data_IF_723941515762
#
_entry.id   IF_723941515762
#
_cell.length_a   1.000
_cell.length_b   1.000
_cell.length_c   1.000
_cell.angle_alpha   90.00
_cell.angle_beta   90.00
_cell.angle_gamma   90.00
#
_symmetry.space_group_name_H-M   'P 1'
#
loop_
_entity.id
_entity.type
_entity.pdbx_description
1 polymer ?
#
# COMPACT_ATOMS: atom_id res chain seq x y z
N UNK A 1 39.09 -27.92 -16.95
CA UNK A 1 38.33 -28.14 -17.88
C UNK A 1 37.61 -27.07 -18.52
N UNK A 2 37.61 -26.13 -19.79
CA UNK A 2 37.89 -25.01 -19.89
C UNK A 2 35.79 -25.44 -20.57
N UNK A 3 34.88 -24.51 -19.90
CA UNK A 3 33.57 -24.35 -20.07
C UNK A 3 33.07 -23.71 -21.95
N UNK A 4 32.69 -24.68 -22.74
CA UNK A 4 32.31 -24.86 -23.40
C UNK A 4 31.94 -23.42 -23.72
N UNK A 5 31.89 -22.88 -24.78
CA UNK A 5 31.25 -21.62 -25.77
C UNK A 5 29.95 -21.68 -25.59
N UNK A 6 29.19 -23.01 -25.39
CA UNK A 6 27.72 -22.99 -25.30
C UNK A 6 26.79 -22.52 -24.41
N UNK A 7 27.49 -21.52 -23.24
CA UNK A 7 27.20 -21.39 -21.54
C UNK A 7 27.36 -20.39 -21.80
N UNK A 8 27.65 -19.34 -22.86
CA UNK A 8 26.99 -17.83 -22.87
C UNK A 8 25.76 -17.85 -22.75
N UNK A 9 25.53 -17.88 -21.64
CA UNK A 9 23.93 -17.51 -21.46
C UNK A 9 23.62 -15.87 -22.33
N UNK A 10 23.19 -15.92 -23.64
CA UNK A 10 22.91 -14.53 -23.75
C UNK A 10 21.60 -14.21 -22.88
N UNK A 11 22.37 -13.15 -22.01
CA UNK A 11 21.18 -11.73 -20.93
C UNK A 11 20.68 -11.42 -22.23
N UNK A 12 19.34 -11.38 -22.27
CA UNK A 12 18.55 -11.13 -23.15
C UNK A 12 18.26 -9.95 -22.82
N UNK A 13 18.56 -8.50 -22.90
CA UNK A 13 18.11 -6.90 -23.14
C UNK A 13 16.76 -7.08 -22.92
N UNK A 14 16.62 -6.30 -21.67
CA UNK A 14 15.10 -5.93 -21.59
C UNK A 14 14.95 -4.08 -21.66
N UNK A 15 14.36 -3.88 -22.81
CA UNK A 15 15.16 -2.46 -23.23
C UNK A 15 13.62 -1.61 -22.75
N UNK A 16 13.48 -0.64 -21.55
CA UNK A 16 12.36 0.26 -21.26
C UNK A 16 12.05 1.54 -22.79
N UNK A 17 11.38 1.35 -22.50
CA UNK A 17 10.53 2.05 -23.76
C UNK A 17 9.66 3.01 -22.98
N UNK A 18 9.83 4.11 -22.16
CA UNK A 18 9.37 5.09 -21.48
C UNK A 18 10.21 6.00 -20.58
N UNK A 19 10.19 6.27 -19.11
CA UNK A 19 8.28 6.34 -18.97
C UNK A 19 8.12 7.09 -19.89
N UNK A 20 7.03 7.16 -20.16
CA UNK A 20 5.96 7.93 -21.38
C UNK A 20 4.77 8.88 -20.33
N UNK A 21 5.04 10.05 -20.18
CA UNK A 21 4.21 11.45 -19.24
C UNK A 21 3.02 11.29 -20.29
N UNK A 22 1.94 11.17 -19.38
CA UNK A 22 0.60 11.10 -20.12
C UNK A 22 0.10 12.71 -19.58
N UNK A 23 0.23 12.76 -18.50
CA UNK A 23 -0.29 13.90 -17.36
C UNK A 23 0.09 13.93 -16.19
N UNK A 24 0.50 15.39 -15.37
CA UNK A 24 1.42 15.68 -14.06
C UNK A 24 0.98 14.01 -13.35
N UNK A 25 2.39 13.97 -13.13
CA UNK A 25 2.73 12.60 -12.46
C UNK A 25 2.28 11.18 -12.69
N UNK A 26 1.24 11.09 -14.47
CA UNK A 26 1.00 9.57 -14.70
C UNK A 26 2.00 9.31 -16.17
N UNK A 27 2.97 8.42 -15.84
CA UNK A 27 4.21 7.77 -16.96
C UNK A 27 3.57 6.37 -16.82
N UNK A 28 3.80 5.65 -18.59
CA UNK A 28 3.41 4.47 -18.50
C UNK A 28 4.96 4.22 -19.02
N UNK A 29 5.25 2.67 -18.88
CA UNK A 29 6.06 1.88 -18.93
C UNK A 29 5.95 0.77 -20.02
N UNK A 30 6.54 1.09 -20.99
CA UNK A 30 6.19 -0.58 -21.88
C UNK A 30 8.10 -0.72 -22.55
N UNK A 31 8.05 -2.72 -22.14
CA UNK A 31 9.02 -3.33 -22.62
C UNK A 31 9.48 -3.59 -23.95
N UNK A 32 10.71 -3.37 -24.57
CA UNK A 32 10.96 -4.85 -25.37
C UNK A 32 12.11 -5.64 -25.34
N UNK A 33 11.61 -7.01 -25.33
CA UNK A 33 12.58 -7.91 -24.97
C UNK A 33 12.80 -8.29 -26.93
N UNK A 34 14.18 -8.16 -26.87
CA UNK A 34 14.73 -9.03 -27.88
C UNK A 34 15.86 -10.51 -27.83
N UNK A 35 15.13 -11.01 -28.31
CA UNK A 35 16.02 -12.49 -28.17
C UNK A 35 16.63 -12.92 -30.11
N UNK A 36 17.18 -14.13 -29.91
CA UNK A 36 17.43 -14.40 -31.55
C UNK A 36 16.65 -14.12 -32.81
N UNK A 37 15.28 -14.76 -31.89
CA UNK A 37 14.08 -15.34 -32.62
C UNK A 37 12.82 -14.57 -32.51
N UNK A 38 13.09 -13.63 -31.36
CA UNK A 38 11.56 -13.28 -30.83
C UNK A 38 11.93 -11.54 -30.47
N UNK A 39 10.68 -10.96 -30.64
CA UNK A 39 10.85 -9.65 -30.59
C UNK A 39 9.71 -9.57 -30.10
N UNK A 40 9.64 -9.34 -28.80
CA UNK A 40 8.15 -9.56 -27.72
C UNK A 40 7.81 -8.11 -26.97
N UNK A 41 6.73 -7.13 -26.82
CA UNK A 41 6.89 -6.20 -26.53
C UNK A 41 5.98 -6.26 -25.18
N UNK A 42 6.02 -6.24 -23.89
CA UNK A 42 5.24 -6.61 -23.11
C UNK A 42 4.52 -4.70 -22.54
N UNK A 43 3.01 -4.79 -22.37
CA UNK A 43 2.33 -3.75 -22.36
C UNK A 43 2.43 -2.70 -23.68
N UNK A 44 1.38 -1.91 -24.21
CA UNK A 44 1.26 -0.86 -24.80
C UNK A 44 0.50 0.54 -23.79
N UNK A 45 1.18 1.64 -24.15
CA UNK A 45 1.01 3.16 -23.49
C UNK A 45 -0.73 3.49 -24.00
N UNK A 46 -1.60 3.94 -23.40
CA UNK A 46 -2.56 4.80 -23.77
C UNK A 46 -2.59 5.52 -25.43
N UNK A 47 -3.43 5.57 -26.10
CA UNK A 47 -3.53 6.42 -27.31
C UNK A 47 -2.81 8.07 -27.29
N UNK A 48 -2.76 8.52 -25.96
CA UNK A 48 -2.47 9.83 -25.69
C UNK A 48 -1.01 10.17 -26.06
N UNK A 49 -0.11 9.26 -25.70
CA UNK A 49 1.04 9.28 -26.31
C UNK A 49 1.65 8.11 -27.19
N UNK A 50 0.29 7.66 -27.87
CA UNK A 50 1.21 6.45 -28.70
C UNK A 50 2.01 6.74 -30.07
N UNK A 51 2.15 8.39 -30.61
CA UNK A 51 2.97 9.12 -31.18
C UNK A 51 4.76 8.94 -30.56
N UNK A 52 4.51 8.96 -29.53
CA UNK A 52 6.15 9.07 -28.72
C UNK A 52 6.48 8.14 -28.52
N UNK A 53 5.76 7.15 -28.33
CA UNK A 53 6.20 5.49 -27.92
C UNK A 53 6.66 5.05 -29.66
N UNK A 54 5.82 4.85 -30.62
CA UNK A 54 6.17 4.74 -31.82
C UNK A 54 7.71 5.29 -32.22
N UNK A 55 7.95 6.13 -32.05
CA UNK A 55 9.00 7.36 -32.08
C UNK A 55 10.10 6.12 -31.51
N UNK A 56 10.00 6.25 -30.03
CA UNK A 56 10.57 5.57 -29.57
C UNK A 56 11.32 3.81 -29.86
N UNK A 57 10.22 3.35 -29.88
CA UNK A 57 10.19 1.92 -30.38
C UNK A 57 10.78 1.17 -31.41
N UNK A 58 11.04 2.46 -32.85
CA UNK A 58 11.13 2.28 -33.78
C UNK A 58 12.58 2.52 -34.20
N UNK A 59 13.76 3.10 -32.64
CA UNK A 59 15.00 3.14 -32.58
C UNK A 59 15.26 1.96 -32.62
N UNK A 60 14.39 0.78 -32.13
CA UNK A 60 15.50 -0.61 -31.66
C UNK A 60 14.61 -1.57 -32.59
N UNK A 61 13.26 -1.30 -32.94
CA UNK A 61 12.40 -2.71 -33.74
C UNK A 61 11.66 -1.75 -35.12
N UNK A 62 11.26 -2.51 -36.06
CA UNK A 62 10.48 -1.69 -37.06
C UNK A 62 9.17 -2.98 -36.49
N UNK A 63 7.99 -1.93 -36.34
CA UNK A 63 6.88 -2.59 -35.66
C UNK A 63 6.41 -4.24 -36.18
N UNK A 64 6.43 -4.05 -37.53
CA UNK A 64 5.93 -5.03 -38.78
C UNK A 64 6.91 -6.62 -38.41
N UNK A 65 8.35 -5.82 -37.47
CA UNK A 65 9.26 -7.32 -37.52
C UNK A 65 9.36 -7.92 -35.61
N UNK A 66 8.25 -7.04 -35.18
CA UNK A 66 7.79 -7.50 -33.76
C UNK A 66 7.05 -8.84 -33.97
N UNK A 67 7.29 -10.06 -33.27
CA UNK A 67 6.45 -11.30 -32.98
C UNK A 67 5.21 -11.34 -32.20
N UNK A 68 5.79 -10.55 -31.16
CA UNK A 68 4.80 -11.23 -30.08
C UNK A 68 4.56 -9.38 -29.13
N UNK A 69 2.82 -9.36 -28.63
CA UNK A 69 2.94 -8.21 -27.91
C UNK A 69 2.35 -9.16 -26.31
N UNK A 70 2.53 -9.20 -25.59
CA UNK A 70 2.06 -9.32 -24.19
C UNK A 70 1.37 -7.90 -23.69
N UNK A 71 -0.20 -8.68 -23.59
CA UNK A 71 -0.97 -7.28 -22.94
C UNK A 71 -1.66 -8.06 -21.53
N UNK A 72 -1.20 -7.35 -20.42
CA UNK A 72 -1.46 -7.48 -19.20
C UNK A 72 -2.80 -6.56 -18.53
N UNK A 73 -3.18 -5.90 -19.47
CA UNK A 73 -4.41 -5.12 -18.77
C UNK A 73 -4.92 -4.63 -20.28
N UNK A 74 -6.12 -4.46 -20.57
CA UNK A 74 -6.69 -4.16 -21.67
C UNK A 74 -7.94 -2.55 -20.96
N UNK A 75 -7.40 -1.02 -21.50
CA UNK A 75 -8.54 -0.05 -21.60
C UNK A 75 -9.18 0.05 -22.67
N UNK A 76 -9.77 1.04 -23.05
CA UNK A 76 -9.96 1.90 -24.46
C UNK A 76 -8.80 2.63 -25.19
N UNK A 77 -8.66 3.26 -24.38
CA UNK A 77 -7.16 3.95 -25.08
C UNK A 77 -5.89 2.97 -25.37
N UNK A 78 -5.82 1.79 -24.79
CA UNK A 78 -4.95 1.13 -24.75
C UNK A 78 -5.45 0.21 -26.05
N UNK A 79 -7.22 -0.15 -26.33
CA UNK A 79 -7.28 -0.78 -27.35
C UNK A 79 -7.09 0.24 -28.90
N UNK A 80 -7.16 1.50 -28.61
CA UNK A 80 -6.57 2.26 -29.56
C UNK A 80 -5.58 2.16 -29.90
N UNK A 81 -4.90 2.34 -29.56
CA UNK A 81 -3.19 1.95 -29.25
C UNK A 81 -2.57 0.71 -29.83
N UNK A 82 -3.48 -0.49 -29.94
CA UNK A 82 -3.08 -1.44 -30.71
C UNK A 82 -3.43 -1.47 -32.08
N UNK A 83 -4.23 -0.80 -32.39
CA UNK A 83 -5.09 -0.34 -33.50
C UNK A 83 -4.45 0.48 -34.40
N UNK A 84 -3.57 1.36 -33.55
CA UNK A 84 -2.45 2.17 -34.54
C UNK A 84 -0.96 1.44 -34.73
N UNK A 85 -0.96 0.39 -33.50
CA UNK A 85 0.12 -1.02 -34.55
C UNK A 85 -0.24 -1.44 -35.46
N UNK A 86 -1.47 -2.15 -35.16
CA UNK A 86 -1.52 -2.82 -36.54
C UNK A 86 -2.12 -2.28 -37.79
N UNK A 87 -2.03 -0.90 -37.84
CA UNK A 87 -2.23 0.17 -39.04
C UNK A 87 -0.56 0.10 -39.53
N UNK A 88 0.36 0.43 -38.45
CA UNK A 88 1.68 -0.08 -38.53
C UNK A 88 2.40 -0.88 -39.08
N UNK A 89 1.37 -1.96 -39.59
CA UNK A 89 1.92 -3.23 -40.19
C UNK A 89 2.08 -4.41 -38.96
N UNK A 90 2.40 -4.27 -37.37
CA UNK A 90 2.47 -5.54 -36.58
C UNK A 90 0.69 -6.90 -36.94
N UNK A 91 1.77 -7.70 -37.49
CA UNK A 91 1.02 -9.05 -37.50
C UNK A 91 1.52 -10.16 -36.99
N UNK A 92 2.02 -9.99 -35.24
CA UNK A 92 2.48 -11.20 -34.80
C UNK A 92 1.60 -11.95 -33.88
N UNK A 93 1.88 -12.00 -32.82
CA UNK A 93 0.81 -12.69 -31.52
C UNK A 93 0.27 -11.68 -30.55
N UNK A 94 -0.95 -11.60 -30.50
CA UNK A 94 -0.83 -11.49 -29.20
C UNK A 94 -1.36 -12.65 -28.13
N UNK A 95 -0.70 -11.96 -27.15
CA UNK A 95 -0.88 -12.81 -25.68
C UNK A 95 -1.94 -12.16 -24.70
N UNK A 96 -2.72 -12.68 -23.93
CA UNK A 96 -3.45 -11.95 -23.09
C UNK A 96 -4.06 -13.38 -22.48
N UNK A 97 -5.03 -12.91 -21.81
CA UNK A 97 -5.87 -14.30 -21.11
C UNK A 97 -7.20 -13.95 -21.73
N UNK A 98 -8.10 -15.00 -21.27
CA UNK A 98 -9.74 -15.34 -21.90
C UNK A 98 -10.52 -14.33 -22.28
N UNK A 99 -10.18 -13.09 -20.81
CA UNK A 99 -11.52 -11.94 -20.44
C UNK A 99 -10.99 -11.08 -21.60
N UNK A 100 -10.25 -10.53 -21.70
CA UNK A 100 -8.73 -9.53 -22.97
C UNK A 100 -9.34 -10.03 -23.95
N UNK A 101 -9.11 -11.15 -24.37
CA UNK A 101 -9.22 -12.19 -25.57
C UNK A 101 -10.64 -11.65 -26.13
N UNK A 102 -11.43 -11.67 -25.21
CA UNK A 102 -13.23 -11.08 -25.86
C UNK A 102 -12.89 -9.89 -25.91
N UNK A 103 -12.48 -8.66 -25.73
CA UNK A 103 -12.27 -7.50 -25.70
C UNK A 103 -11.48 -7.26 -26.94
N UNK A 104 -10.91 -8.18 -27.30
CA UNK A 104 -9.98 -7.82 -28.30
C UNK A 104 -10.58 -8.59 -30.02
N UNK A 105 -11.90 -9.19 -29.87
CA UNK A 105 -12.42 -9.72 -30.89
C UNK A 105 -12.47 -8.93 -32.07
N UNK A 106 -12.54 -7.87 -31.77
CA UNK A 106 -12.83 -6.64 -33.33
C UNK A 106 -11.88 -7.01 -34.07
N UNK A 107 -10.28 -7.01 -33.46
CA UNK A 107 -9.07 -7.09 -34.02
C UNK A 107 -8.66 -8.50 -34.46
N UNK A 108 -9.36 -9.49 -33.46
CA UNK A 108 -8.79 -10.98 -34.03
C UNK A 108 -9.02 -11.42 -35.60
N UNK A 109 -9.57 -10.83 -36.54
CA UNK A 109 -9.37 -11.19 -38.09
C UNK A 109 -7.83 -10.44 -38.71
N UNK A 110 -7.25 -9.42 -38.25
CA UNK A 110 -5.98 -8.78 -38.17
C UNK A 110 -5.00 -10.08 -37.72
N UNK A 111 -4.87 -9.84 -36.86
CA UNK A 111 -3.74 -10.25 -35.67
C UNK A 111 -4.32 -11.79 -35.13
N UNK A 112 -3.26 -13.17 -34.90
CA UNK A 112 -3.97 -13.84 -33.91
C UNK A 112 -3.49 -13.91 -32.26
N UNK A 113 -4.39 -13.58 -31.22
CA UNK A 113 -4.64 -13.67 -30.25
C UNK A 113 -4.50 -15.14 -29.65
N UNK A 114 -4.07 -15.11 -28.76
CA UNK A 114 -3.39 -16.82 -28.27
C UNK A 114 -3.84 -16.16 -26.53
N UNK A 115 -4.22 -17.17 -25.83
CA UNK A 115 -4.72 -17.16 -24.44
C UNK A 115 -3.68 -17.75 -23.86
N UNK A 116 -3.22 -17.22 -22.79
CA UNK A 116 -2.19 -17.60 -21.40
C UNK A 116 -2.77 -18.83 -21.09
N UNK A 117 -4.00 -19.35 -20.79
CA UNK A 117 -4.69 -20.39 -19.67
C UNK A 117 -4.75 -21.53 -20.68
N UNK A 118 -4.91 -21.55 -22.13
CA UNK A 118 -4.42 -22.56 -22.65
C UNK A 118 -3.51 -22.98 -22.89
N UNK A 119 -1.93 -22.35 -22.84
CA UNK A 119 -0.58 -22.87 -22.47
C UNK A 119 0.08 -23.25 -21.32
N UNK A 120 -1.19 -23.31 -20.55
CA UNK A 120 -0.21 -23.72 -19.41
C UNK A 120 0.13 -22.83 -18.26
N UNK A 121 -0.05 -20.82 -18.63
CA UNK A 121 0.27 -19.83 -18.68
C UNK A 121 2.08 -19.70 -18.56
N UNK A 122 2.34 -21.09 -19.62
CA UNK A 122 3.75 -20.31 -20.15
C UNK A 122 4.19 -20.50 -21.48
N UNK A 123 5.02 -19.40 -21.71
CA UNK A 123 5.44 -18.99 -23.10
C UNK A 123 6.79 -19.99 -23.28
N UNK A 124 6.33 -21.20 -24.13
CA UNK A 124 7.74 -21.92 -24.08
C UNK A 124 8.21 -21.89 -25.81
N UNK A 125 9.48 -21.80 -26.23
CA UNK A 125 9.97 -21.54 -27.89
C UNK A 125 11.24 -22.11 -27.95
N UNK A 126 11.15 -23.02 -28.61
CA UNK A 126 11.52 -24.25 -29.25
C UNK A 126 12.29 -25.23 -27.95
N UNK A 127 11.56 -25.83 -27.14
CA UNK A 127 11.88 -26.33 -25.98
C UNK A 127 12.33 -25.35 -24.91
N UNK A 128 12.52 -24.02 -25.43
CA UNK A 128 13.52 -23.05 -24.41
C UNK A 128 12.29 -22.37 -23.26
N UNK A 129 11.85 -22.54 -21.97
CA UNK A 129 10.75 -21.98 -21.01
C UNK A 129 11.18 -20.16 -21.29
N UNK A 130 10.43 -18.74 -21.74
CA UNK A 130 10.94 -18.02 -21.92
C UNK A 130 10.25 -17.08 -20.82
N UNK A 131 8.76 -17.20 -20.64
CA UNK A 131 7.76 -16.64 -19.51
C UNK A 131 7.34 -17.29 -19.17
N UNK A 132 6.93 -17.24 -17.18
CA UNK A 132 5.96 -17.28 -16.63
C UNK A 132 4.80 -16.55 -16.68
N UNK A 133 3.44 -17.01 -17.07
CA UNK A 133 2.39 -15.62 -16.80
C UNK A 133 1.40 -16.30 -15.50
N UNK A 134 1.44 -15.22 -14.27
CA UNK A 134 0.96 -15.35 -13.37
C UNK A 134 -0.44 -14.37 -13.06
N UNK A 135 -1.43 -15.35 -13.49
CA UNK A 135 -3.03 -15.24 -13.07
C UNK A 135 -3.21 -13.92 -11.85
N UNK A 136 -3.97 -13.07 -12.05
CA UNK A 136 -3.81 -11.86 -10.53
C UNK A 136 -5.72 -11.98 -10.63
N UNK A 137 -6.29 -12.17 -9.31
CA UNK A 137 -7.56 -11.95 -9.37
C UNK A 137 -7.81 -10.79 -8.73
N UNK A 138 -7.45 -10.17 -9.29
CA UNK A 138 -7.57 -8.08 -8.53
C UNK A 138 -8.21 -6.98 -9.10
N UNK A 139 -7.98 -5.89 -8.80
CA UNK A 139 -8.25 -4.62 -9.09
C UNK A 139 -7.17 -4.01 -9.31
N UNK A 140 -7.08 -3.17 -9.98
CA UNK A 140 -8.07 -2.41 -10.92
C UNK A 140 -8.73 -2.79 -12.17
N UNK A 141 -8.27 -3.87 -13.00
CA UNK A 141 -9.28 -4.62 -13.95
C UNK A 141 -9.30 -5.89 -13.55
N UNK A 142 -10.51 -6.79 -13.84
CA UNK A 142 -10.40 -7.58 -13.65
C UNK A 142 -9.50 -8.66 -14.31
N UNK A 143 -8.69 -10.05 -14.05
CA UNK A 143 -8.21 -10.94 -14.61
C UNK A 143 -6.91 -10.66 -14.94
N UNK A 144 -6.50 -8.94 -14.58
CA UNK A 144 -5.06 -9.02 -14.90
C UNK A 144 -4.02 -10.23 -14.58
N UNK A 145 -2.83 -9.95 -14.98
CA UNK A 145 -2.18 -11.13 -15.00
C UNK A 145 -0.52 -10.35 -15.35
N UNK A 146 0.38 -10.90 -13.97
CA UNK A 146 2.08 -10.35 -14.19
C UNK A 146 2.97 -11.92 -15.26
N UNK A 147 3.47 -11.15 -15.48
CA UNK A 147 4.97 -11.81 -16.55
C UNK A 147 5.91 -11.69 -16.14
N UNK A 148 6.58 -13.21 -15.40
CA UNK A 148 7.62 -13.39 -15.33
C UNK A 148 9.29 -13.82 -16.10
N UNK A 149 10.32 -13.48 -16.21
CA UNK A 149 11.20 -14.10 -16.77
C UNK A 149 12.26 -14.84 -16.10
N UNK A 150 12.28 -15.89 -15.57
CA UNK A 150 13.42 -16.55 -14.94
C UNK A 150 14.92 -16.34 -15.18
N UNK A 151 14.91 -16.42 -16.41
CA UNK A 151 17.02 -16.11 -16.82
C UNK A 151 17.19 -14.79 -16.50
N UNK A 152 16.02 -13.50 -16.58
CA UNK A 152 16.23 -12.21 -15.83
C UNK A 152 16.24 -12.26 -14.78
N UNK A 153 15.52 -12.83 -13.93
CA UNK A 153 14.82 -12.57 -12.54
C UNK A 153 14.07 -11.62 -12.65
N UNK A 154 13.27 -11.06 -13.61
CA UNK A 154 12.71 -9.94 -13.92
C UNK A 154 11.06 -10.18 -13.98
N UNK A 155 10.35 -9.41 -12.91
CA UNK A 155 8.85 -9.26 -13.11
C UNK A 155 8.37 -8.25 -13.66
N UNK A 156 7.67 -8.30 -14.69
CA UNK A 156 6.27 -7.40 -15.12
C UNK A 156 5.07 -7.18 -14.02
N UNK A 157 4.82 -6.81 -13.48
CA UNK A 157 4.27 -6.45 -12.25
C UNK A 157 2.59 -6.23 -12.45
N UNK A 158 2.50 -5.49 -14.06
CA UNK A 158 1.25 -5.15 -14.30
C UNK A 158 1.18 -3.71 -13.18
N UNK A 159 0.11 -3.51 -12.90
CA UNK A 159 -0.19 -2.71 -11.74
C UNK A 159 0.27 -2.56 -10.58
N UNK A 160 0.52 -4.33 -10.30
CA UNK A 160 1.21 -4.48 -8.61
C UNK A 160 2.45 -3.42 -8.87
N UNK A 161 3.10 -2.65 -7.70
CA UNK A 161 3.59 -2.15 -7.61
C UNK A 161 4.20 -0.99 -8.56
N UNK A 162 2.74 -0.21 -9.45
CA UNK A 162 2.77 0.51 -10.06
C UNK A 162 3.13 1.69 -8.94
N UNK A 163 3.64 3.00 -9.46
CA UNK A 163 3.66 4.02 -9.06
C UNK A 163 3.17 5.25 -9.48
N UNK A 164 3.12 6.88 -9.20
CA UNK A 164 2.95 8.13 -9.71
C UNK A 164 4.43 8.47 -9.87
N UNK A 165 4.68 9.17 -11.03
CA UNK A 165 5.80 9.20 -11.44
C UNK A 165 5.97 10.65 -12.00
N UNK A 166 6.77 11.58 -11.04
CA UNK A 166 7.23 13.33 -11.11
C UNK A 166 8.46 13.86 -12.16
N UNK A 167 9.28 12.36 -12.34
CA UNK A 167 10.44 12.79 -13.39
C UNK A 167 11.63 12.88 -12.25
N UNK A 168 11.40 12.57 -11.23
CA UNK A 168 12.97 12.36 -10.37
C UNK A 168 13.88 11.05 -10.97
N UNK A 169 14.60 11.20 -11.44
CA UNK A 169 15.51 10.52 -12.05
C UNK A 169 16.41 9.35 -11.19
N UNK A 170 16.77 9.69 -9.79
CA UNK A 170 17.06 9.08 -8.78
C UNK A 170 16.51 9.24 -7.48
N UNK A 171 14.92 8.65 -7.35
CA UNK A 171 14.43 8.94 -5.90
C UNK A 171 14.68 8.36 -5.18
N UNK A 172 14.38 8.91 -4.01
CA UNK A 172 14.59 8.57 -2.42
C UNK A 172 13.72 7.12 -2.59
N UNK A 173 14.08 6.74 -1.69
CA UNK A 173 13.36 5.04 -1.05
C UNK A 173 12.19 5.38 -0.95
N UNK A 174 12.15 6.74 0.34
CA UNK A 174 10.93 6.70 0.85
C UNK A 174 9.90 7.82 -0.34
N UNK A 175 10.47 8.12 -1.09
CA UNK A 175 9.91 8.89 -2.16
C UNK A 175 8.90 7.63 -3.07
N UNK A 176 10.18 6.45 -3.53
CA UNK A 176 8.91 5.59 -4.82
C UNK A 176 7.93 4.67 -3.03
N UNK A 177 8.06 4.44 -2.15
CA UNK A 177 7.30 3.98 -0.98
C UNK A 177 5.76 5.15 -1.16
N UNK A 178 6.01 5.96 -1.39
CA UNK A 178 5.32 7.08 -0.89
C UNK A 178 4.59 7.13 -2.58
N UNK A 179 5.00 7.39 -3.85
CA UNK A 179 4.18 7.18 -5.00
C UNK A 179 3.43 6.08 -4.78
N UNK A 180 4.43 4.68 -4.64
CA UNK A 180 3.98 3.74 -4.91
C UNK A 180 2.28 3.71 -3.65
N UNK A 181 2.17 3.95 -2.43
CA UNK A 181 1.19 4.43 -1.38
C UNK A 181 -0.13 4.77 -2.36
N UNK A 182 0.59 6.05 -2.61
CA UNK A 182 -0.08 6.79 -3.46
C UNK A 182 -1.32 6.39 -4.67
N UNK A 183 -0.19 5.49 -5.49
CA UNK A 183 -1.19 4.74 -6.14
C UNK A 183 -2.05 3.76 -6.26
N UNK A 184 -1.53 2.64 -5.14
CA UNK A 184 -2.75 2.01 -4.40
C UNK A 184 -3.50 2.23 -3.67
N UNK A 185 -3.13 3.59 -3.01
CA UNK A 185 -4.63 3.91 -2.47
C UNK A 185 -5.45 4.86 -3.29
N UNK A 186 -5.00 5.35 -4.74
CA UNK A 186 -6.07 5.69 -5.56
C UNK A 186 -6.98 4.88 -6.17
N UNK A 187 -6.36 3.59 -7.02
CA UNK A 187 -6.52 2.67 -7.69
C UNK A 187 -6.98 1.24 -7.31
N UNK A 188 -6.95 1.28 -5.77
CA UNK A 188 -7.48 -0.27 -5.26
C UNK A 188 -8.57 0.04 -4.06
N UNK A 189 -9.58 -0.53 -3.48
CA UNK A 189 -10.23 -0.22 -2.37
C UNK A 189 -9.73 -0.62 -1.25
N UNK A 190 -9.09 -1.01 -0.88
CA UNK A 190 -8.36 -1.72 0.32
C UNK A 190 -6.88 -2.01 0.03
N UNK A 191 -5.85 -2.35 0.87
CA UNK A 191 -4.88 -2.90 0.84
C UNK A 191 -4.89 -4.86 0.83
N UNK A 192 -5.81 -5.12 1.30
CA UNK A 192 -5.87 -6.58 1.37
C UNK A 192 -5.97 -7.28 -0.04
N UNK A 193 -6.36 -6.67 -1.23
CA UNK A 193 -6.21 -6.82 -2.57
C UNK A 193 -4.99 -6.94 -2.96
N UNK A 194 -3.71 -6.65 -2.40
CA UNK A 194 -2.34 -7.16 -2.69
C UNK A 194 -1.61 -7.83 -1.83
N UNK A 195 -2.46 -8.88 -0.62
CA UNK A 195 -2.15 -9.78 -0.09
C UNK A 195 -1.56 -11.38 -0.84
N UNK A 196 -2.63 -11.49 -1.63
CA UNK A 196 -2.70 -12.92 -2.88
C UNK A 196 -1.35 -12.52 -3.50
N UNK A 197 -1.15 -11.58 -4.32
CA UNK A 197 -0.31 -11.33 -5.17
C UNK A 197 1.08 -11.48 -4.73
N UNK A 198 1.19 -10.76 -4.06
CA UNK A 198 2.23 -10.23 -2.95
C UNK A 198 3.03 -11.90 -2.47
N UNK A 199 2.02 -12.64 -1.63
CA UNK A 199 2.32 -13.98 -1.83
C UNK A 199 3.01 -14.96 -2.81
N UNK A 200 2.37 -14.69 -3.77
CA UNK A 200 3.37 -15.35 -5.12
C UNK A 200 4.52 -14.95 -5.54
N UNK A 201 4.39 -13.68 -5.63
CA UNK A 201 5.83 -12.62 -5.86
C UNK A 201 6.66 -13.14 -5.13
N UNK A 202 6.43 -12.92 -3.87
CA UNK A 202 7.60 -13.47 -2.80
C UNK A 202 8.33 -14.71 -2.91
N UNK A 203 7.51 -15.92 -3.69
CA UNK A 203 8.44 -17.26 -3.73
C UNK A 203 8.67 -17.24 -5.05
N UNK A 204 9.25 -16.14 -5.80
CA UNK A 204 9.86 -16.08 -6.61
C UNK A 204 11.32 -15.16 -6.50
N UNK A 205 12.14 -15.35 -7.41
CA UNK A 205 13.39 -15.29 -7.37
C UNK A 205 13.48 -13.91 -8.37
N UNK A 206 13.57 -12.85 -8.05
CA UNK A 206 13.13 -11.33 -8.31
C UNK A 206 14.89 -10.45 -8.33
N UNK A 207 14.92 -9.90 -9.26
CA UNK A 207 15.88 -9.02 -9.18
C UNK A 207 15.77 -7.50 -9.72
N UNK A 208 14.69 -7.36 -10.44
CA UNK A 208 13.90 -6.57 -10.89
C UNK A 208 12.58 -6.53 -11.17
N UNK A 209 11.48 -5.54 -10.52
CA UNK A 209 10.38 -5.20 -10.89
C UNK A 209 10.08 -4.03 -11.80
N UNK A 210 9.26 -4.77 -13.13
CA UNK A 210 9.09 -3.81 -13.90
C UNK A 210 7.61 -3.25 -14.72
N UNK A 211 6.96 -2.11 -13.41
CA UNK A 211 5.15 -1.90 -13.06
C UNK A 211 5.17 -1.15 -14.37
N UNK A 212 4.07 -1.54 -14.75
CA UNK A 212 3.51 -0.36 -15.61
C UNK A 212 3.05 1.05 -16.01
N UNK A 213 3.14 1.65 -14.52
CA UNK A 213 3.09 2.84 -14.47
C UNK A 213 4.40 3.05 -13.08
N UNK A 214 5.07 4.38 -13.42
CA UNK A 214 6.24 4.69 -12.52
C UNK A 214 7.56 4.17 -12.37
N UNK A 215 7.96 4.32 -11.46
CA UNK A 215 9.19 3.87 -11.22
C UNK A 215 9.90 2.27 -11.15
N UNK A 216 10.73 2.07 -12.06
CA UNK A 216 11.74 0.88 -11.80
C UNK A 216 12.12 0.27 -10.43
N UNK A 217 11.68 -0.63 -10.04
CA UNK A 217 12.37 -1.22 -8.71
C UNK A 217 13.49 -1.90 -9.14
N UNK A 218 14.35 -1.83 -8.61
CA UNK A 218 15.90 -2.28 -8.61
C UNK A 218 16.23 -3.41 -7.62
N UNK A 219 17.03 -4.35 -7.67
CA UNK A 219 17.65 -5.25 -6.54
C UNK A 219 17.88 -4.57 -5.53
N UNK A 220 18.35 -3.14 -5.56
CA UNK A 220 19.41 -3.18 -4.24
C UNK A 220 18.03 -2.41 -3.48
N UNK A 221 16.77 -2.34 -4.06
CA UNK A 221 15.45 -1.67 -3.17
C UNK A 221 14.35 -2.77 -3.11
N UNK A 222 14.27 -3.74 -3.53
CA UNK A 222 13.40 -4.78 -3.95
C UNK A 222 12.52 -5.15 -2.91
N UNK A 223 14.10 -5.71 -1.77
CA UNK A 223 13.38 -6.14 -0.36
C UNK A 223 12.90 -5.42 0.37
N UNK A 224 13.31 -4.10 0.82
CA UNK A 224 12.60 -3.15 1.63
C UNK A 224 11.52 -2.35 0.47
N UNK A 225 10.69 -2.78 -0.39
CA UNK A 225 9.68 -2.10 -1.36
C UNK A 225 8.31 -3.50 -0.67
N UNK A 226 9.03 -4.77 -0.96
CA UNK A 226 8.11 -5.59 -0.69
C UNK A 226 7.45 -5.92 0.63
N UNK A 227 8.63 -5.58 1.68
CA UNK A 227 8.56 -5.57 3.12
C UNK A 227 6.99 -4.09 3.49
N UNK A 228 7.26 -3.36 2.80
CA UNK A 228 6.61 -2.30 2.63
C UNK A 228 5.35 -2.23 2.42
N UNK A 229 5.50 -3.11 1.02
CA UNK A 229 3.99 -3.47 0.46
C UNK A 229 3.29 -4.54 1.43
N UNK A 230 3.80 -5.44 1.75
CA UNK A 230 3.04 -6.43 2.90
C UNK A 230 2.56 -5.88 4.28
N UNK A 231 3.20 -4.56 4.69
CA UNK A 231 2.68 -4.14 5.64
C UNK A 231 1.83 -2.86 5.57
N UNK A 232 1.54 -2.65 4.12
CA UNK A 232 0.41 -1.27 3.70
C UNK A 232 -0.83 -1.47 4.42
N UNK A 233 -0.77 -0.51 5.33
CA UNK A 233 -2.45 -0.44 5.80
C UNK A 233 -3.59 0.83 5.14
N UNK A 234 -4.10 0.51 4.41
CA UNK A 234 -5.17 1.38 3.73
C UNK A 234 -6.31 0.85 3.57
N UNK A 235 -7.94 1.68 3.52
CA UNK A 235 -8.86 1.13 3.32
C UNK A 235 -9.30 2.49 2.39
N UNK A 236 -9.54 2.37 1.42
CA UNK A 236 -10.48 3.58 0.33
C UNK A 236 -11.84 3.75 0.40
N UNK A 237 -12.29 4.50 1.66
CA UNK A 237 -13.31 4.58 1.39
C UNK A 237 -13.60 5.78 0.82
N UNK A 238 -13.66 5.82 -0.56
CA UNK A 238 -14.22 6.76 -1.36
C UNK A 238 -15.88 7.54 -1.04
N UNK A 239 -16.56 6.67 0.15
CA UNK A 239 -17.69 7.48 0.43
C UNK A 239 -17.10 7.92 1.77
N UNK A 240 -16.17 9.09 2.42
CA UNK A 240 -15.73 9.50 3.37
C UNK A 240 -17.09 10.74 3.30
N UNK A 241 -17.41 11.12 2.42
CA UNK A 241 -18.86 12.22 1.92
C UNK A 241 -19.12 11.79 0.44
N UNK A 242 -20.64 12.15 0.21
CA UNK A 242 -21.11 12.11 -0.96
C UNK A 242 -21.48 13.73 -0.79
N UNK A 243 -21.98 13.89 -2.21
CA UNK A 243 -22.80 15.21 -2.76
C UNK A 243 -24.33 14.75 -2.91
N UNK A 244 -25.11 15.42 -2.07
CA UNK A 244 -26.55 15.13 -2.27
C UNK A 244 -26.97 15.82 -3.61
N UNK A 245 -28.71 15.97 -4.18
CA UNK A 245 -29.16 16.39 -5.34
C UNK A 245 -28.92 17.82 -5.30
N UNK A 246 -28.70 18.44 -3.83
CA UNK A 246 -28.25 20.17 -4.12
C UNK A 246 -26.29 19.75 -4.33
N UNK A 247 -25.95 19.29 -4.48
CA UNK A 247 -24.53 19.45 -4.38
C UNK A 247 -23.66 20.02 -2.98
N UNK A 248 -24.45 20.08 -2.11
CA UNK A 248 -23.58 20.04 -0.90
C UNK A 248 -23.24 18.70 -0.47
N UNK A 249 -21.95 18.87 0.26
CA UNK A 249 -21.21 17.88 0.57
C UNK A 249 -21.67 17.17 2.16
N UNK A 250 -22.34 15.71 1.93
CA UNK A 250 -22.27 15.00 2.99
C UNK A 250 -21.52 14.27 3.51
N UNK A 251 -21.20 14.14 5.08
CA UNK A 251 -20.17 13.62 5.10
C UNK A 251 -21.19 11.87 5.81
N UNK A 252 -20.49 10.83 4.80
CA UNK A 252 -20.90 9.80 5.61
C UNK A 252 -20.08 8.88 6.74
N UNK A 253 -20.88 9.42 7.77
CA UNK A 253 -20.51 9.16 9.13
C UNK A 253 -20.28 6.84 9.48
N UNK A 254 -21.37 6.53 8.69
CA UNK A 254 -21.97 5.08 8.87
C UNK A 254 -20.11 4.36 8.01
N UNK A 255 -19.62 4.99 7.10
CA UNK A 255 -18.52 4.22 6.03
C UNK A 255 -17.71 5.20 7.27
N UNK A 256 -17.32 5.31 7.52
CA UNK A 256 -16.22 5.92 8.73
C UNK A 256 -16.20 4.57 9.48
N UNK A 257 -17.59 4.71 10.52
CA UNK A 257 -17.78 3.95 11.43
C UNK A 257 -17.56 2.69 11.15
N UNK A 258 -17.85 2.25 9.91
CA UNK A 258 -17.54 0.27 9.39
C UNK A 258 -15.85 0.63 9.55
N UNK A 259 -14.94 1.70 9.02
CA UNK A 259 -14.12 1.41 9.10
C UNK A 259 -13.07 1.31 10.30
N UNK A 260 -13.82 2.45 11.33
CA UNK A 260 -13.19 2.14 12.83
C UNK A 260 -13.71 0.60 13.71
N UNK A 261 -14.60 -0.15 13.06
CA UNK A 261 -14.84 -1.19 13.07
C UNK A 261 -14.35 -2.11 13.00
N UNK A 262 -13.61 -2.15 11.33
CA UNK A 262 -12.88 -3.13 10.74
C UNK A 262 -11.34 -2.41 11.49
N UNK A 263 -10.88 -1.88 11.50
CA UNK A 263 -9.16 -1.37 12.69
C UNK A 263 -9.39 -2.16 13.87
N UNK A 264 -10.43 -2.14 14.83
CA UNK A 264 -11.18 -2.97 16.08
C UNK A 264 -10.98 -4.46 16.15
N UNK A 265 -11.45 -5.03 14.77
CA UNK A 265 -11.45 -6.57 14.81
C UNK A 265 -9.82 -6.85 14.63
N UNK A 266 -9.15 -6.57 14.08
CA UNK A 266 -7.38 -6.53 14.13
C UNK A 266 -7.19 -6.62 15.45
N UNK A 267 -7.41 -6.11 16.50
CA UNK A 267 -6.94 -6.21 17.64
C UNK A 267 -7.92 -7.04 19.32
N UNK A 268 -8.99 -7.28 18.37
CA UNK A 268 -10.51 -7.93 19.22
C UNK A 268 -11.22 -8.99 18.66
N UNK A 269 -11.56 -9.82 19.28
CA UNK A 269 -12.50 -11.00 18.77
C UNK A 269 -14.07 -10.19 18.01
N UNK A 270 -14.36 -11.02 17.16
CA UNK A 270 -15.71 -10.35 16.60
C UNK A 270 -16.93 -10.54 17.51
N UNK A 271 -17.04 -11.44 18.80
CA UNK A 271 -18.24 -11.48 19.76
C UNK A 271 -17.94 -10.69 20.49
N UNK A 272 -16.67 -10.02 20.88
CA UNK A 272 -16.38 -8.98 21.98
C UNK A 272 -16.80 -7.51 21.78
N UNK A 273 -16.69 -7.44 19.92
CA UNK A 273 -16.80 -6.16 19.16
C UNK A 273 -18.58 -5.88 19.32
N UNK A 274 -19.68 -7.19 18.75
CA UNK A 274 -21.05 -7.06 19.14
C UNK A 274 -21.53 -6.80 19.96
N UNK A 275 -20.96 -7.48 21.15
CA UNK A 275 -21.46 -7.40 22.24
C UNK A 275 -21.44 -5.82 23.26
N UNK A 276 -20.50 -5.14 22.70
CA UNK A 276 -20.38 -3.93 22.79
C UNK A 276 -21.37 -2.90 22.53
N UNK A 277 -22.45 -2.92 21.34
CA UNK A 277 -23.04 -2.54 20.73
C UNK A 277 -24.32 -3.42 21.19
N UNK A 278 -24.88 -4.24 21.74
CA UNK A 278 -25.96 -4.92 22.12
C UNK A 278 -26.74 -3.68 22.86
N UNK A 279 -27.98 -3.39 22.44
CA UNK A 279 -28.74 -2.69 23.82
C UNK A 279 -28.53 -1.11 23.02
N UNK A 280 -28.21 -1.15 22.14
CA UNK A 280 -27.44 0.79 21.64
C UNK A 280 -28.06 1.10 20.76
N UNK A 281 -28.54 2.24 20.16
CA UNK A 281 -29.07 2.58 18.77
C UNK A 281 -28.45 2.26 17.20
N UNK A 282 -27.11 1.15 17.77
CA UNK A 282 -26.33 1.06 16.73
C UNK A 282 -26.48 -0.83 16.77
N UNK A 283 -27.16 -1.03 15.39
CA UNK A 283 -27.33 -2.84 15.56
C UNK A 283 -26.35 -3.30 14.62
N UNK A 284 -25.18 -3.74 14.43
CA UNK A 284 -24.12 -4.73 14.21
C UNK A 284 -25.17 -6.16 13.58
N UNK A 285 -24.11 -6.46 12.18
CA UNK A 285 -24.62 -7.10 11.75
C UNK A 285 -23.24 -8.22 11.93
N UNK A 286 -23.39 -9.19 12.02
CA UNK A 286 -22.45 -10.15 12.91
C UNK A 286 -21.55 -10.69 11.28
N UNK A 287 -22.17 -11.05 10.16
CA UNK A 287 -21.61 -11.53 9.30
C UNK A 287 -21.63 -10.30 7.32
N UNK A 288 -21.04 -9.34 7.11
CA UNK A 288 -20.11 -9.25 7.39
C UNK A 288 -20.25 -8.25 9.02
N UNK A 289 -18.69 -8.36 9.57
CA UNK A 289 -19.26 -7.20 10.95
C UNK A 289 -19.41 -5.82 10.64
N UNK A 290 -20.71 -5.15 10.55
CA UNK A 290 -20.66 -3.70 10.15
C UNK A 290 -22.00 -2.85 10.54
N UNK A 291 -21.94 -2.20 10.73
CA UNK A 291 -23.08 -1.45 10.60
C UNK A 291 -24.51 -1.05 10.09
N UNK A 292 -25.38 -1.93 10.24
CA UNK A 292 -26.41 -2.03 8.96
C UNK A 292 -27.40 -0.98 9.45
N UNK A 293 -27.81 -1.08 10.64
CA UNK A 293 -29.18 -0.18 11.23
C UNK A 293 -28.60 0.44 11.84
N UNK A 294 -29.32 1.82 12.01
CA UNK A 294 -29.27 3.44 13.15
C UNK A 294 -30.09 3.67 13.08
N UNK A 295 -30.53 4.31 14.08
CA UNK A 295 -31.53 5.42 14.40
C UNK A 295 -31.06 6.61 14.00
N UNK A 296 -29.80 7.02 14.57
CA UNK A 296 -29.08 8.09 14.70
C UNK A 296 -28.38 8.32 13.73
N UNK A 297 -28.59 9.51 12.84
CA UNK A 297 -27.37 10.08 11.44
C UNK A 297 -26.42 11.24 11.83
N UNK A 298 -25.64 11.48 11.26
CA UNK A 298 -24.63 12.23 10.94
C UNK A 298 -23.58 12.58 12.74
N UNK A 299 -23.90 13.48 12.68
CA UNK A 299 -22.57 14.00 13.97
C UNK A 299 -23.55 13.21 15.00
N UNK A 300 -25.08 13.32 15.71
CA UNK A 300 -25.40 12.43 16.51
C UNK A 300 -24.63 10.70 16.34
N UNK A 301 -24.22 10.18 15.32
CA UNK A 301 -24.26 8.81 14.82
C UNK A 301 -22.80 8.65 15.24
N UNK A 302 -22.07 10.03 14.85
CA UNK A 302 -20.43 9.97 15.14
C UNK A 302 -20.10 10.01 16.70
N UNK A 303 -20.76 10.90 17.35
CA UNK A 303 -20.42 11.26 18.86
C UNK A 303 -20.92 9.89 19.37
N UNK A 304 -22.18 8.64 19.60
CA UNK A 304 -22.82 8.07 20.09
C UNK A 304 -21.85 6.97 19.72
N UNK A 305 -21.17 6.93 18.53
CA UNK A 305 -20.23 5.65 18.57
C UNK A 305 -19.23 5.81 19.84
N UNK A 306 -18.09 6.73 20.02
CA UNK A 306 -17.58 6.75 20.96
C UNK A 306 -17.94 7.02 22.05
N UNK A 307 -18.95 7.57 22.69
CA UNK A 307 -19.61 7.53 23.96
C UNK A 307 -19.91 5.68 24.29
N UNK A 308 -20.61 5.16 23.56
CA UNK A 308 -21.06 3.93 23.62
C UNK A 308 -20.02 2.84 23.80
N UNK A 309 -18.79 3.30 23.06
CA UNK A 309 -17.42 2.26 23.28
C UNK A 309 -16.61 3.00 24.38
N UNK A 310 -16.96 3.92 24.94
CA UNK A 310 -16.10 4.64 26.16
C UNK A 310 -16.75 3.67 27.28
N UNK A 311 -18.29 4.41 27.28
CA UNK A 311 -19.01 3.49 28.34
C UNK A 311 -19.16 1.80 28.31
N UNK A 312 -18.89 0.90 27.29
CA UNK A 312 -18.31 -0.51 27.87
C UNK A 312 -17.40 -0.92 27.91
N UNK A 313 -16.49 -0.47 27.23
CA UNK A 313 -15.63 -0.76 27.39
C UNK A 313 -13.88 -0.35 27.36
N UNK A 314 -14.54 1.17 27.80
CA UNK A 314 -13.36 1.86 28.27
C UNK A 314 -12.61 2.66 27.96
N UNK A 315 -11.32 2.89 28.39
CA UNK A 315 -10.14 3.63 27.38
C UNK A 315 -9.35 2.61 26.33
N UNK A 316 -8.98 1.57 26.47
CA UNK A 316 -8.41 0.87 26.00
C UNK A 316 -9.00 0.94 23.94
N UNK A 317 -9.91 0.67 23.68
CA UNK A 317 -10.37 0.75 22.90
C UNK A 317 -10.09 2.29 21.74
N UNK A 318 -10.45 3.29 22.64
CA UNK A 318 -10.42 4.52 22.11
C UNK A 318 -8.99 4.83 21.70
N UNK A 319 -7.93 4.23 22.59
CA UNK A 319 -6.45 5.11 22.41
C UNK A 319 -6.04 3.75 20.78
N UNK A 320 -6.55 2.86 20.79
CA UNK A 320 -7.00 2.19 18.97
C UNK A 320 -7.17 2.90 18.11
N UNK A 321 -8.14 3.61 18.39
CA UNK A 321 -8.99 4.46 17.36
C UNK A 321 -8.52 5.57 17.13
N UNK A 322 -7.80 6.19 18.47
CA UNK A 322 -7.22 7.29 18.45
C UNK A 322 -6.19 7.65 16.80
N UNK A 323 -4.87 7.12 16.37
CA UNK A 323 -4.68 7.33 15.18
C UNK A 323 -5.54 7.55 13.90
N UNK A 324 -6.57 6.54 14.29
CA UNK A 324 -8.01 6.83 12.49
C UNK A 324 -8.68 8.04 13.06
N UNK A 325 -9.01 8.24 14.15
CA UNK A 325 -9.34 9.88 14.31
C UNK A 325 -8.92 10.82 14.25
N UNK A 326 -7.40 10.97 14.46
CA UNK A 326 -6.98 11.82 14.24
C UNK A 326 -6.13 12.03 12.75
N UNK A 327 -6.36 10.94 11.69
CA UNK A 327 -6.23 11.23 10.38
C UNK A 327 -7.61 11.47 9.71
N UNK A 328 -9.09 11.19 10.43
CA UNK A 328 -9.83 11.90 9.38
C UNK A 328 -10.26 13.60 9.93
N UNK A 329 -9.66 13.63 10.86
CA UNK A 329 -9.44 15.15 11.40
C UNK A 329 -8.44 15.98 10.17
N UNK A 330 -7.27 15.20 10.19
CA UNK A 330 -6.41 15.78 9.36
C UNK A 330 -6.94 16.01 7.90
N UNK A 331 -7.37 14.67 7.48
CA UNK A 331 -7.69 14.66 6.62
C UNK A 331 -9.09 14.92 5.85
N UNK A 332 -9.71 15.41 6.43
CA UNK A 332 -10.97 15.24 5.77
C UNK A 332 -11.74 16.67 6.70
N UNK A 333 -10.71 17.19 7.94
CA UNK A 333 -11.78 18.50 8.66
C UNK A 333 -12.76 17.79 9.59
N UNK A 334 -12.64 16.79 9.95
CA UNK A 334 -14.50 15.90 10.28
C UNK A 334 -14.15 15.75 11.84
N UNK A 335 -14.47 16.54 12.98
CA UNK A 335 -14.59 17.03 14.28
C UNK A 335 -14.17 15.50 15.49
N UNK A 336 -13.32 15.96 16.07
CA UNK A 336 -12.99 14.94 16.96
C UNK A 336 -14.20 14.42 17.60
N UNK A 337 -14.69 13.27 18.55
CA UNK A 337 -16.00 13.01 19.10
C UNK A 337 -15.18 13.87 20.56
N UNK A 338 -16.29 14.34 21.03
CA UNK A 338 -16.39 14.97 22.44
C UNK A 338 -15.74 14.15 23.61
N UNK A 339 -15.73 12.33 23.38
CA UNK A 339 -14.92 12.01 24.49
C UNK A 339 -13.39 11.89 24.35
N UNK A 340 -13.23 12.64 23.43
CA UNK A 340 -11.81 12.84 23.08
C UNK A 340 -11.51 14.41 23.95
N UNK A 341 -12.53 15.05 24.12
CA UNK A 341 -12.50 16.43 24.26
C UNK A 341 -11.98 16.86 25.80
N UNK A 342 -13.33 15.70 26.02
CA UNK A 342 -13.36 15.73 27.67
C UNK A 342 -12.35 14.88 28.10
N UNK A 343 -11.94 14.08 27.85
CA UNK A 343 -10.16 13.47 27.98
C UNK A 343 -9.23 14.29 27.83
N UNK A 344 -9.32 14.83 27.25
CA UNK A 344 -7.55 15.22 27.01
C UNK A 344 -7.66 16.46 28.34
N UNK A 345 -8.97 16.90 28.55
CA UNK A 345 -8.98 17.58 30.33
C UNK A 345 -8.44 16.81 31.17
N UNK A 346 -9.52 15.89 31.10
CA UNK A 346 -9.17 15.17 32.43
C UNK A 346 -7.28 14.29 32.45
N UNK A 347 -7.02 14.08 31.16
CA UNK A 347 -5.89 13.57 31.56
C UNK A 347 -4.88 14.21 31.69
N UNK A 348 -4.79 15.68 31.14
CA UNK A 348 -4.11 16.94 31.21
C UNK A 348 -4.09 16.68 33.18
N UNK A 349 -5.14 17.09 33.30
CA UNK A 349 -5.32 17.09 35.05
C UNK A 349 -4.96 16.45 35.74
N UNK A 350 -4.96 15.20 35.50
CA UNK A 350 -4.33 13.98 35.97
C UNK A 350 -3.04 13.85 35.88
N UNK A 351 -2.48 14.33 34.62
CA UNK A 351 -0.95 14.12 34.61
C UNK A 351 -0.35 15.75 35.70
N UNK A 352 -0.89 16.58 35.24
CA UNK A 352 -0.45 17.77 36.36
C UNK A 352 -0.67 17.38 37.81
N UNK A 353 -2.03 16.84 38.14
CA UNK A 353 -1.75 16.05 39.79
C UNK A 353 -0.59 15.39 40.04
N UNK A 354 -0.45 13.99 38.93
CA UNK A 354 0.49 13.24 39.13
C UNK A 354 1.86 14.01 39.21
N UNK A 355 2.28 14.93 38.59
CA UNK A 355 3.70 16.03 38.53
C UNK A 355 3.64 16.78 40.05
N UNK A 356 2.55 17.01 40.17
CA UNK A 356 2.44 17.65 41.75
C UNK A 356 3.01 16.72 42.89
N UNK A 357 2.08 15.60 42.83
CA UNK A 357 1.87 14.31 43.91
C UNK A 357 3.61 14.21 43.63
N UNK A 358 4.03 13.91 42.28
CA UNK A 358 5.80 13.49 42.51
C UNK A 358 6.87 14.16 42.78
N UNK A 359 6.83 16.12 42.52
CA UNK A 359 6.66 16.97 42.91
C UNK A 359 6.97 16.67 44.67
N UNK A 360 5.85 16.57 45.36
CA UNK A 360 5.39 16.64 46.64
C UNK A 360 6.47 15.59 47.44
N UNK A 361 6.07 14.54 46.65
CA UNK A 361 7.28 13.36 46.89
C UNK A 361 8.97 13.43 46.97
N UNK A 362 9.33 14.16 46.12
CA UNK A 362 10.88 14.53 45.87
C UNK A 362 11.38 15.59 47.04
N UNK A 363 10.55 16.33 46.97
CA UNK A 363 10.51 17.69 47.82
C UNK A 363 10.89 16.46 49.90
N UNK A 364 10.07 15.73 49.98
CA UNK A 364 9.74 15.38 51.20
C UNK A 364 11.03 14.09 51.33
N UNK A 365 11.36 13.39 50.14
CA UNK A 365 13.04 12.70 50.47
C UNK A 365 14.25 14.12 50.72
N UNK A 366 14.00 14.95 49.75
CA UNK A 366 15.24 15.88 49.89
C UNK A 366 15.03 16.31 51.89
N UNK A 367 14.03 16.22 51.89
CA UNK A 367 13.62 16.74 53.84
C UNK A 367 14.41 15.71 54.58
N UNK A 368 14.04 14.08 54.12
CA UNK A 368 14.24 13.18 54.79
C UNK A 368 15.79 13.11 54.89
N UNK A 369 16.25 13.35 53.47
CA UNK A 369 17.79 12.93 53.73
C UNK A 369 18.65 13.59 54.34
N UNK A 370 18.11 15.30 54.53
CA UNK A 370 18.62 16.22 55.61
C UNK A 370 18.52 15.89 56.76
N UNK A 371 17.37 15.62 57.02
CA UNK A 371 17.09 15.20 58.87
C UNK A 371 18.06 13.84 58.66
N UNK A 372 18.25 13.13 58.53
CA UNK A 372 19.29 11.75 58.11
C UNK A 372 20.87 12.29 58.47
N UNK A 373 21.43 13.26 57.67
CA UNK A 373 22.37 13.65 57.06
C UNK A 373 22.61 14.81 58.64
N UNK A 374 21.50 15.26 59.27
CA UNK A 374 21.87 16.15 60.44
C UNK A 374 21.39 15.16 61.70
N UNK A 375 20.98 14.18 61.74
CA UNK A 375 20.87 12.99 62.53
C UNK A 375 22.19 12.43 62.93
N UNK A 376 22.85 12.02 61.93
CA UNK A 376 24.18 11.35 61.85
C UNK A 376 25.55 12.23 62.24
N UNK A 377 25.14 13.96 61.43
CA UNK A 377 26.07 14.35 62.31
C UNK A 377 26.33 14.54 63.39
N UNK A 378 24.98 14.54 64.33
CA UNK A 378 24.39 14.80 65.87
C UNK A 378 24.67 13.84 66.34
N UNK A 379 24.89 12.39 65.71
CA UNK A 379 25.64 11.05 66.53
C UNK A 379 26.84 11.14 66.56
N UNK A 380 27.80 11.78 65.19
CA UNK A 380 29.31 12.12 64.35
C UNK A 380 29.62 12.84 65.83
N UNK A 381 29.23 13.92 65.70
CA UNK A 381 30.17 15.45 66.88
C UNK A 381 29.60 14.88 68.45
N UNK A 382 30.67 15.03 69.22
CA UNK A 382 30.56 15.32 70.76
C UNK A 382 29.60 16.47 71.14
N UNK A 383 28.70 16.62 71.90
CA UNK A 383 27.68 17.57 72.51
C UNK A 383 27.76 18.65 73.01
N UNK A 384 29.43 18.16 73.71
CA UNK A 384 29.80 19.25 74.36
C UNK A 384 31.18 20.24 74.03
N UNK A 385 32.08 19.58 72.33
CA UNK A 385 32.67 20.53 71.99
C UNK A 385 31.99 20.61 70.82
N UNK A 386 31.53 20.23 69.82
CA UNK A 386 30.99 20.00 68.75
C UNK A 386 32.30 19.55 67.50
N UNK A 387 33.23 18.99 68.19
CA UNK A 387 34.25 18.10 67.31
C UNK A 387 33.33 16.81 67.18
N UNK A 388 34.08 15.77 65.89
CA UNK A 388 33.76 14.98 65.67
C UNK A 388 34.42 13.47 66.90
N UNK A 389 33.78 12.87 67.39
CA UNK A 389 34.14 11.54 68.27
C UNK A 389 35.34 11.05 67.44
N UNK A 390 36.35 10.91 68.40
CA UNK A 390 37.74 9.87 67.70
C UNK A 390 37.41 8.27 67.19
N UNK A 391 36.38 7.83 67.66
CA UNK A 391 35.71 6.63 67.24
C UNK A 391 35.66 6.63 65.58
N UNK A 392 35.08 7.62 65.11
CA UNK A 392 34.88 7.86 63.93
C UNK A 392 35.97 7.33 62.64
N UNK A 393 37.44 7.81 63.28
CA UNK A 393 38.27 7.32 62.56
C UNK A 393 38.97 6.03 62.59
N UNK A 394 38.75 5.25 63.09
CA UNK A 394 39.03 3.94 63.24
C UNK A 394 38.41 3.14 62.06
#
# INVERSE_FOLDING_TARGET
MPISEEQKMIINPILHIGPLIIERNVAYNSFLIQMKQLNILIDIPPIQVVKVFKTEIEQYIEIKKMTHIVIQQVNASTLDSLKELLVDGFRGIILTNQYFAKQLSSISKIVKIQVIDSMNCELVFKDQFIFKFIPMNFLPFPEMFMTYIPMNQALFSSSLFSSYYDGILLPSLNHIKNSIFSYHKSNMPNSTFLQEPLRIVHELNIKTIYPTMGYIITNQIIENIMEFEIQLDFYNNYQVFFYDDAGEKCINYREIINHMINHLQKSYPKIEILNAFVGTSMNLQPDPLMLNKTTLDGYKLWHSFFENIYVKKGLSWITILEPLVNRYYSDYSIPKPNVYLSKFIEMSMRADSLKQSNDELVLHIEELNNEIENTMDRFMRCPITKLYNQDFFQ
#
